data_IF_363149888492
#
_entry.id   IF_363149888492
#
_cell.length_a   1.000
_cell.length_b   1.000
_cell.length_c   1.000
_cell.angle_alpha   90.00
_cell.angle_beta   90.00
_cell.angle_gamma   90.00
#
_symmetry.space_group_name_H-M   'P 1'
#
loop_
_entity.id
_entity.type
_entity.pdbx_description
1 polymer ?
#
# COMPACT_ATOMS: atom_id res chain seq x y z
N UNK A 1 14.79 20.24 5.09
CA UNK A 1 13.37 19.57 5.13
C UNK A 1 13.03 18.64 4.28
N UNK A 2 12.72 17.80 4.11
CA UNK A 2 13.10 16.24 2.80
C UNK A 2 11.38 16.55 2.52
N UNK A 3 11.19 16.46 1.70
CA UNK A 3 9.93 16.65 0.93
C UNK A 3 9.40 14.66 0.83
N UNK A 4 8.33 14.92 1.33
CA UNK A 4 8.05 13.15 0.50
C UNK A 4 7.05 13.23 -0.09
N UNK A 5 6.88 12.52 -1.64
CA UNK A 5 5.66 12.42 -2.36
C UNK A 5 4.55 11.42 -2.32
N UNK A 6 5.26 10.55 -1.45
CA UNK A 6 4.18 9.65 -0.81
C UNK A 6 4.61 9.36 0.18
N UNK A 7 4.13 8.37 0.87
CA UNK A 7 4.37 7.04 2.73
C UNK A 7 3.82 5.82 1.85
N UNK A 8 4.91 5.10 2.12
CA UNK A 8 4.59 3.41 2.24
C UNK A 8 5.01 2.99 2.99
N UNK A 9 4.56 1.55 2.85
CA UNK A 9 4.78 0.14 4.02
C UNK A 9 4.99 -0.56 2.96
N UNK A 10 6.39 -1.29 2.65
CA UNK A 10 6.96 -2.16 2.36
C UNK A 10 6.80 -3.32 2.78
N UNK A 11 6.35 -4.17 2.29
CA UNK A 11 5.80 -5.47 2.99
C UNK A 11 6.47 -7.15 2.08
N UNK A 12 7.75 -7.40 2.86
CA UNK A 12 8.29 -8.89 1.84
C UNK A 12 9.04 -9.45 3.28
N UNK A 13 9.37 -10.60 2.83
CA UNK A 13 10.29 -11.63 3.85
C UNK A 13 12.09 -11.10 3.36
N UNK A 14 12.13 -11.39 2.08
CA UNK A 14 13.48 -10.77 1.14
C UNK A 14 13.90 -9.92 2.10
N UNK A 15 14.54 -10.02 3.31
CA UNK A 15 15.06 -8.74 3.61
C UNK A 15 16.24 -8.14 2.91
N UNK A 16 17.05 -9.20 2.20
CA UNK A 16 17.89 -8.23 1.24
C UNK A 16 17.41 -6.78 0.33
N UNK A 17 15.88 -7.73 -0.18
CA UNK A 17 15.32 -6.65 -1.03
C UNK A 17 14.73 -5.53 -0.45
N UNK A 18 14.11 -6.26 0.91
CA UNK A 18 13.56 -4.65 0.85
C UNK A 18 14.72 -3.68 1.68
N UNK A 19 15.76 -3.88 2.23
CA UNK A 19 16.59 -3.17 2.41
C UNK A 19 17.37 -2.12 1.08
N UNK A 20 17.71 -3.01 0.14
CA UNK A 20 17.73 -2.49 -1.44
C UNK A 20 16.48 -1.80 -2.20
N UNK A 21 15.81 -1.17 -1.81
CA UNK A 21 14.27 -1.04 -2.30
C UNK A 21 13.99 0.39 -1.55
N UNK A 22 14.03 -0.15 -0.72
CA UNK A 22 14.24 1.38 0.58
C UNK A 22 15.14 2.18 0.36
N UNK A 23 16.44 1.61 0.37
CA UNK A 23 17.03 2.95 0.09
C UNK A 23 16.58 3.73 -1.53
N UNK A 24 16.50 3.09 -2.55
CA UNK A 24 16.18 3.24 -4.17
C UNK A 24 15.07 3.69 -3.95
N UNK A 25 13.89 3.24 -3.16
CA UNK A 25 12.80 4.55 -3.18
C UNK A 25 13.12 5.49 -2.24
N UNK A 26 13.50 5.64 -0.98
CA UNK A 26 14.11 6.77 -0.80
C UNK A 26 14.84 8.04 -1.57
N UNK A 27 15.71 7.64 -2.00
CA UNK A 27 15.99 8.51 -3.00
C UNK A 27 15.84 9.58 -4.05
N UNK A 28 14.17 8.65 -3.87
CA UNK A 28 12.88 9.52 -4.93
C UNK A 28 11.92 10.23 -3.93
N UNK A 29 12.36 10.09 -2.99
CA UNK A 29 11.55 11.09 -2.20
C UNK A 29 10.23 10.73 -1.99
N UNK A 30 10.37 9.03 -1.52
CA UNK A 30 9.14 7.94 -1.31
C UNK A 30 9.71 7.91 0.38
N UNK A 31 8.71 8.25 1.53
CA UNK A 31 9.27 7.70 2.59
C UNK A 31 8.43 6.09 3.19
N UNK A 32 9.73 5.29 3.17
CA UNK A 32 9.22 4.06 3.08
C UNK A 32 9.72 3.39 4.66
N UNK A 33 7.88 2.82 5.55
CA UNK A 33 8.09 2.11 6.17
C UNK A 33 8.37 0.36 5.73
N UNK A 34 8.68 -0.25 6.97
CA UNK A 34 8.86 -1.84 6.37
C UNK A 34 8.10 -2.92 7.55
N UNK A 35 8.26 -3.83 6.19
CA UNK A 35 7.83 -4.91 7.83
C UNK A 35 7.66 -6.20 6.79
N UNK A 36 8.24 -7.24 7.31
CA UNK A 36 8.69 -8.22 6.92
C UNK A 36 8.29 -9.76 7.33
N UNK A 37 6.57 -9.81 7.37
CA UNK A 37 5.46 -10.31 7.22
C UNK A 37 4.18 -9.24 7.29
N UNK A 38 3.33 -10.39 6.76
CA UNK A 38 1.59 -9.50 6.97
C UNK A 38 1.28 -9.50 8.01
N UNK A 39 1.60 -10.30 9.39
CA UNK A 39 0.96 -9.69 10.63
C UNK A 39 1.48 -8.55 11.18
N UNK A 40 3.62 -8.09 10.87
CA UNK A 40 3.56 -7.09 11.49
C UNK A 40 3.39 -5.81 10.17
N UNK A 41 2.70 -6.35 9.19
CA UNK A 41 2.35 -5.12 8.48
C UNK A 41 0.96 -4.54 8.96
N UNK A 42 -0.09 -5.03 9.25
CA UNK A 42 -1.26 -4.79 10.00
C UNK A 42 -1.29 -4.37 11.68
N UNK A 43 0.03 -4.16 11.98
CA UNK A 43 0.69 -3.87 13.36
C UNK A 43 1.10 -2.47 13.13
N UNK A 44 1.90 -2.55 12.21
CA UNK A 44 2.32 -0.81 11.65
C UNK A 44 1.23 -0.12 10.84
N UNK A 45 0.52 -0.62 10.76
CA UNK A 45 -0.62 0.12 9.94
C UNK A 45 -1.86 0.43 11.13
N UNK A 46 -1.39 -0.28 12.09
CA UNK A 46 -3.01 0.23 13.43
C UNK A 46 -2.31 1.25 13.94
N UNK A 47 -0.85 1.57 13.68
CA UNK A 47 0.53 2.05 15.05
C UNK A 47 0.26 3.52 13.94
N UNK A 48 0.65 3.55 13.16
CA UNK A 48 1.63 4.53 12.41
C UNK A 48 -0.12 4.88 10.96
N UNK A 49 -0.63 6.14 11.37
CA UNK A 49 -1.37 7.29 10.33
C UNK A 49 -0.37 7.58 9.34
N UNK A 50 -0.88 7.67 8.25
CA UNK A 50 -0.31 8.54 7.00
C UNK A 50 0.04 7.15 6.15
N UNK A 51 -0.26 6.30 6.53
CA UNK A 51 0.64 5.32 4.90
C UNK A 51 -0.70 5.13 4.01
N UNK A 52 -0.04 5.38 3.27
CA UNK A 52 -1.07 5.79 1.85
C UNK A 52 -1.09 4.49 0.63
N UNK A 53 0.30 3.74 0.52
CA UNK A 53 0.37 2.57 -0.02
C UNK A 53 1.05 1.40 0.56
N UNK A 54 0.87 0.36 0.62
CA UNK A 54 0.80 -0.91 0.99
C UNK A 54 1.66 -1.94 -0.54
N UNK A 55 3.09 -1.77 -0.39
CA UNK A 55 3.80 -2.58 -1.66
C UNK A 55 3.79 -4.16 -0.97
N UNK A 56 3.13 -5.00 -1.44
CA UNK A 56 3.19 -6.77 -0.90
C UNK A 56 3.02 -7.32 -1.22
N UNK A 57 4.64 -8.44 -1.08
CA UNK A 57 4.71 -9.52 -1.65
C UNK A 57 3.10 -10.65 -1.51
N UNK A 58 2.63 -11.92 -2.39
CA UNK A 58 1.64 -12.44 -1.73
C UNK A 58 2.48 -13.90 -1.02
N UNK A 59 3.99 -14.65 -0.93
CA UNK A 59 4.58 -15.34 -0.94
C UNK A 59 5.20 -15.08 0.53
N UNK A 60 4.80 -15.18 1.07
CA UNK A 60 5.10 -14.99 2.92
C UNK A 60 4.90 -16.30 3.86
N UNK A 61 5.81 -16.82 4.62
CA UNK A 61 5.74 -17.27 5.69
C UNK A 61 4.44 -16.62 7.06
N UNK A 62 4.11 -17.45 7.09
CA UNK A 62 2.16 -17.21 8.15
C UNK A 62 1.30 -16.65 7.56
N UNK A 63 0.98 -15.10 7.81
CA UNK A 63 -0.31 -14.72 7.28
C UNK A 63 0.19 -14.32 5.80
N UNK A 64 -0.08 -14.81 4.80
CA UNK A 64 0.25 -14.50 3.11
C UNK A 64 -0.46 -13.62 2.77
N UNK A 65 0.28 -13.02 1.94
CA UNK A 65 -0.20 -11.55 1.05
C UNK A 65 -1.39 -11.52 0.49
N UNK A 66 -2.49 -12.85 0.53
CA UNK A 66 -3.77 -12.40 -0.34
C UNK A 66 -4.19 -12.77 1.20
N UNK A 67 -4.12 -13.25 1.96
CA UNK A 67 -5.02 -12.95 3.54
C UNK A 67 -4.62 -11.86 4.36
N UNK A 68 -3.45 -11.30 4.11
CA UNK A 68 -3.14 -9.53 4.54
C UNK A 68 -3.46 -8.31 3.58
N UNK A 69 -3.72 -8.76 2.38
CA UNK A 69 -4.82 -7.99 1.78
C UNK A 69 -6.41 -7.66 1.68
N UNK A 70 -6.73 -8.75 2.39
CA UNK A 70 -8.45 -8.95 2.85
C UNK A 70 -8.01 -8.05 4.07
N UNK A 71 -7.35 -8.52 5.04
CA UNK A 71 -7.23 -7.88 6.28
C UNK A 71 -7.23 -5.97 5.83
N UNK A 72 -6.58 -5.70 5.08
CA UNK A 72 -5.74 -4.46 5.07
C UNK A 72 -7.34 -3.63 4.52
N UNK A 73 -7.47 -4.33 3.70
CA UNK A 73 -9.31 -3.59 3.00
C UNK A 73 -9.96 -3.49 3.59
N UNK A 74 -10.14 -4.62 4.50
CA UNK A 74 -11.57 -4.52 5.89
C UNK A 74 -10.87 -3.75 6.79
N UNK A 75 -9.68 -3.39 7.19
CA UNK A 75 -9.23 -2.42 8.15
C UNK A 75 -9.02 -1.36 8.12
N UNK A 76 -8.49 -1.20 7.14
CA UNK A 76 -7.88 0.50 6.53
C UNK A 76 -8.27 0.26 5.33
N UNK A 77 -9.32 0.67 4.90
CA UNK A 77 -10.03 0.36 3.71
C UNK A 77 -9.81 1.87 2.39
N UNK A 78 -8.77 2.96 3.20
CA UNK A 78 -8.33 4.18 2.70
C UNK A 78 -6.92 3.77 1.66
N UNK A 79 -6.21 2.80 2.08
CA UNK A 79 -4.66 2.14 2.05
C UNK A 79 -4.97 1.56 0.65
N UNK A 80 -4.52 1.81 -0.30
CA UNK A 80 -4.40 1.16 -1.57
C UNK A 80 -3.29 -0.26 -1.56
N UNK A 81 -3.12 -1.12 -2.22
CA UNK A 81 -2.43 -1.88 -1.91
C UNK A 81 -1.99 -2.58 -3.32
N UNK A 82 -0.59 -2.65 -3.34
CA UNK A 82 0.17 -3.41 -4.83
C UNK A 82 0.72 -4.08 -4.53
N UNK A 83 0.29 -5.69 -5.41
CA UNK A 83 1.13 -6.87 -4.57
C UNK A 83 2.49 -6.31 -5.68
N UNK A 84 3.59 -6.65 -5.24
CA UNK A 84 4.94 -7.02 -6.07
C UNK A 84 5.48 -8.17 -5.66
N UNK A 85 5.44 -9.06 -6.70
CA UNK A 85 6.22 -10.44 -6.29
C UNK A 85 6.94 -11.10 -7.66
N UNK A 86 7.84 -12.19 -6.93
CA UNK A 86 8.01 -12.95 -7.36
C UNK A 86 7.64 -14.27 -7.64
N UNK A 87 6.62 -14.48 -7.27
CA UNK A 87 5.83 -15.70 -7.45
C UNK A 87 4.45 -15.50 -7.84
N UNK A 88 4.53 -14.64 -9.13
CA UNK A 88 2.94 -14.85 -9.70
C UNK A 88 2.51 -15.77 -10.57
N UNK A 89 0.94 -15.46 -10.45
CA UNK A 89 0.21 -16.91 -11.08
C UNK A 89 -0.81 -15.61 -11.52
N UNK A 90 -1.47 -16.36 -12.71
CA UNK A 90 -2.86 -15.88 -13.11
C UNK A 90 -3.54 -15.68 -11.82
N UNK A 91 -4.01 -16.99 -11.30
CA UNK A 91 -4.99 -16.96 -10.56
C UNK A 91 -4.41 -16.11 -8.70
N UNK A 92 -3.39 -15.90 -8.35
CA UNK A 92 -3.53 -15.24 -7.53
C UNK A 92 -3.19 -13.42 -8.11
N UNK A 93 -2.82 -13.68 -9.47
CA UNK A 93 -3.48 -12.20 -9.89
C UNK A 93 -4.77 -11.48 -10.21
N UNK A 94 -5.53 -12.65 -10.03
CA UNK A 94 -7.27 -12.66 -10.14
C UNK A 94 -7.65 -12.69 -8.94
N UNK A 95 -7.12 -13.20 -8.22
CA UNK A 95 -7.64 -12.85 -6.80
C UNK A 95 -7.05 -12.01 -5.89
N UNK A 96 -6.23 -11.42 -6.10
CA UNK A 96 -5.37 -10.31 -6.11
C UNK A 96 -6.27 -8.65 -6.11
N UNK A 97 -6.67 -9.11 -7.57
CA UNK A 97 -7.33 -7.98 -8.48
C UNK A 97 -9.03 -8.02 -7.83
N UNK A 98 -9.60 -9.01 -7.47
CA UNK A 98 -10.95 -9.29 -7.19
C UNK A 98 -10.46 -8.98 -5.56
N UNK A 99 -10.21 -8.89 -4.83
CA UNK A 99 -9.84 -8.56 -3.48
C UNK A 99 -9.77 -7.41 -3.00
N UNK A 100 -9.75 -6.63 -4.46
CA UNK A 100 -8.83 -4.99 -4.08
C UNK A 100 -8.32 -4.49 -4.31
N UNK A 101 -6.79 -5.14 -4.67
CA UNK A 101 -5.71 -4.62 -5.28
C UNK A 101 -5.84 -3.71 -5.97
N UNK A 102 -4.73 -2.56 -5.47
CA UNK A 102 -4.61 -1.33 -6.97
C UNK A 102 -4.28 -1.78 -7.92
N UNK A 103 -2.58 -2.81 -7.96
CA UNK A 103 -2.59 -3.41 -8.84
C UNK A 103 -1.68 -4.64 -8.28
N UNK A 104 -0.84 -5.09 -9.69
CA UNK A 104 -0.13 -6.39 -9.29
C UNK A 104 0.93 -6.45 -10.33
N UNK A 105 1.72 -6.02 -9.64
CA UNK A 105 3.05 -6.33 -10.70
C UNK A 105 4.35 -7.79 -10.19
N UNK A 106 4.90 -7.84 -11.13
CA UNK A 106 5.76 -9.27 -11.19
C UNK A 106 7.38 -8.64 -10.93
N UNK A 107 7.84 -8.96 -10.05
CA UNK A 107 9.19 -8.69 -9.66
C UNK A 107 9.89 -10.23 -10.96
N UNK A 108 11.26 -8.88 -11.19
CA UNK A 108 11.79 -7.86 -11.60
C UNK A 108 11.31 -6.85 -11.87
N UNK A 109 10.94 -5.94 -11.12
CA UNK A 109 9.76 -4.58 -11.60
C UNK A 109 10.84 -3.12 -11.98
N UNK A 110 10.82 -2.66 -12.90
CA UNK A 110 11.44 -1.28 -13.13
C UNK A 110 10.98 -0.40 -12.33
N UNK A 111 12.31 0.59 -11.58
CA UNK A 111 11.69 1.17 -10.42
C UNK A 111 10.85 2.11 -10.85
N UNK A 112 10.82 3.08 -12.18
CA UNK A 112 9.99 3.94 -12.70
C UNK A 112 8.57 3.27 -13.08
N UNK A 113 8.47 2.45 -13.07
CA UNK A 113 7.01 1.96 -13.48
C UNK A 113 6.62 1.64 -12.26
N UNK A 114 7.32 1.05 -10.98
CA UNK A 114 6.74 1.16 -9.68
C UNK A 114 5.93 2.38 -9.23
N UNK A 115 7.34 3.34 -8.93
CA UNK A 115 6.90 4.66 -8.39
C UNK A 115 6.02 5.01 -9.33
N UNK A 116 5.46 5.40 -10.65
CA UNK A 116 4.50 5.93 -10.90
C UNK A 116 3.08 4.85 -10.68
N UNK A 117 2.85 3.99 -10.52
CA UNK A 117 1.87 2.94 -9.77
C UNK A 117 1.73 3.57 -7.99
N UNK A 118 3.06 3.93 -7.72
CA UNK A 118 3.02 3.67 -6.02
C UNK A 118 1.66 5.48 -6.14
N UNK A 119 2.32 6.48 -7.13
CA UNK A 119 2.10 8.21 -7.30
C UNK A 119 0.42 8.11 -7.51
N UNK A 120 0.12 7.38 -7.99
CA UNK A 120 -1.49 6.72 -8.91
C UNK A 120 -2.15 6.19 -7.77
N UNK A 121 -1.85 5.11 -7.15
CA UNK A 121 -2.47 4.65 -5.70
C UNK A 121 -2.44 5.76 -4.84
N UNK A 122 -1.17 6.10 -4.48
CA UNK A 122 -1.48 7.48 -3.30
C UNK A 122 -2.58 8.65 -3.53
N UNK A 123 -2.83 9.04 -4.84
CA UNK A 123 -3.29 9.94 -5.26
C UNK A 123 -5.28 9.39 -5.27
N UNK A 124 -5.25 8.35 -5.53
CA UNK A 124 -6.54 7.54 -5.28
C UNK A 124 -7.33 7.56 -4.01
N UNK A 125 -5.73 7.60 -2.86
CA UNK A 125 -6.00 7.44 -1.48
C UNK A 125 -6.73 8.96 -1.14
N UNK A 126 -5.74 9.93 -1.79
CA UNK A 126 -6.22 11.09 -1.29
C UNK A 126 -7.85 11.71 -1.55
N UNK A 127 -7.93 11.29 -3.34
CA UNK A 127 -9.17 11.89 -3.43
C UNK A 127 -10.41 10.86 -2.66
N UNK A 128 -10.10 9.68 -2.27
CA UNK A 128 -11.54 8.78 -1.13
C UNK A 128 -11.00 9.57 -0.12
N UNK A 129 -10.30 10.20 0.44
CA UNK A 129 -10.32 10.97 1.99
C UNK A 129 -10.78 12.11 1.75
N UNK A 130 -10.67 13.10 0.58
CA UNK A 130 -11.19 14.67 0.30
C UNK A 130 -12.75 14.28 0.24
N UNK A 131 -13.16 13.32 -0.55
CA UNK A 131 -14.63 12.96 -0.87
C UNK A 131 -15.04 13.06 0.71
N UNK A 132 -14.93 12.12 1.80
CA UNK A 132 -14.99 11.34 3.01
C UNK A 132 -15.08 12.64 4.08
N UNK A 133 -14.24 14.09 3.70
CA UNK A 133 -14.04 14.90 4.57
C UNK A 133 -14.81 16.01 4.09
N UNK A 134 -15.05 16.38 2.71
CA UNK A 134 -16.23 17.21 1.87
C UNK A 134 -17.89 16.57 2.22
N UNK A 135 -17.97 15.46 2.52
CA UNK A 135 -19.18 14.63 2.77
C UNK A 135 -19.73 15.23 4.23
N UNK A 136 -18.83 14.95 4.91
CA UNK A 136 -18.49 15.13 6.42
C UNK A 136 -19.24 17.11 6.88
N UNK A 137 -18.00 17.67 6.15
CA UNK A 137 -18.73 19.43 5.88
C UNK A 137 -20.09 19.85 5.46
N UNK A 138 -20.45 18.87 4.52
CA UNK A 138 -21.78 19.22 4.22
C UNK A 138 -22.96 18.28 5.08
N UNK A 139 -22.69 17.16 5.79
CA UNK A 139 -23.64 16.95 6.85
C UNK A 139 -23.66 17.70 7.96
N UNK A 140 -22.46 18.57 8.69
CA UNK A 140 -22.08 19.64 9.74
C UNK A 140 -22.95 20.74 8.95
N UNK A 141 -22.72 21.34 8.03
CA UNK A 141 -23.22 22.33 7.72
C UNK A 141 -25.09 22.23 7.38
N UNK A 142 -25.06 21.46 6.98
CA UNK A 142 -26.59 21.16 6.97
C UNK A 142 -27.77 20.72 8.48
N UNK A 143 -26.91 20.55 9.39
CA UNK A 143 -27.18 20.43 10.82
C UNK A 143 -27.11 21.43 11.41
N UNK A 144 -26.41 22.80 11.08
CA UNK A 144 -26.61 23.99 11.18
C UNK A 144 -27.61 24.99 10.58
N UNK A 145 -28.18 24.65 9.65
CA UNK A 145 -29.03 25.66 9.15
C UNK A 145 -30.90 25.34 9.98
#
# INVERSE_FOLDING_TARGET
>A
MKMTIATILLVDDEVPFVETMTKRLTKREITVLTAFSGQQALSVLAEKDGVEVVILDVKMPGLDGIETLKRIRADFPLVEVIMLTGHATVESAIDGMKLGAFDYLMKPCDLDHLIEKVLEAAQRRRKHEEKIVQARIKEITARRA
#
